data_IF_812363894280
#
_entry.id   IF_812363894280
#
_cell.length_a   1.000
_cell.length_b   1.000
_cell.length_c   1.000
_cell.angle_alpha   90.00
_cell.angle_beta   90.00
_cell.angle_gamma   90.00
#
_symmetry.space_group_name_H-M   'P 1'
#
loop_
_entity.id
_entity.type
_entity.pdbx_description
1 polymer ?
#
# COMPACT_ATOMS: atom_id res chain seq x y z
N UNK A 1 38.92 4.22 -8.13
CA UNK A 1 37.90 2.96 -8.45
C UNK A 1 37.09 3.32 -7.07
N UNK A 2 35.69 4.04 -7.84
CA UNK A 2 34.56 4.03 -6.61
C UNK A 2 33.47 2.70 -6.72
N UNK A 3 32.97 2.42 -5.98
CA UNK A 3 31.81 1.42 -5.30
C UNK A 3 31.46 0.18 -5.96
N UNK A 4 31.01 -0.77 -5.57
CA UNK A 4 29.73 -1.31 -4.68
C UNK A 4 29.99 -2.34 -3.55
N UNK A 5 29.78 -1.84 -2.11
CA UNK A 5 29.53 -2.89 -1.45
C UNK A 5 28.81 -2.05 -0.16
N UNK A 6 27.37 -2.36 -0.67
CA UNK A 6 25.86 -1.98 -0.21
C UNK A 6 25.08 -2.61 -0.28
N UNK A 7 24.41 -3.63 0.00
CA UNK A 7 23.24 -3.06 1.47
C UNK A 7 22.79 -4.49 2.00
N UNK A 8 22.86 -5.49 2.72
CA UNK A 8 22.19 -6.31 3.65
C UNK A 8 22.89 -6.57 4.91
N UNK A 9 23.92 -5.92 5.19
CA UNK A 9 24.47 -5.88 6.73
C UNK A 9 24.23 -4.58 7.17
N UNK A 10 23.74 -3.59 6.51
CA UNK A 10 23.68 -2.09 6.86
C UNK A 10 21.54 -1.61 7.31
N UNK A 11 20.99 -2.76 6.42
CA UNK A 11 19.47 -2.64 6.77
C UNK A 11 19.24 -3.89 8.11
N UNK A 12 19.95 -4.91 8.06
CA UNK A 12 19.99 -5.50 9.06
C UNK A 12 20.27 -4.77 10.91
N UNK A 13 21.22 -4.43 10.75
CA UNK A 13 21.92 -3.30 11.89
C UNK A 13 21.33 -2.22 12.40
N UNK A 14 20.81 -1.19 11.13
CA UNK A 14 19.75 -0.02 11.18
C UNK A 14 18.65 -0.48 11.30
N UNK A 15 18.01 -1.55 11.50
CA UNK A 15 16.23 -2.47 12.07
C UNK A 15 16.81 -2.68 13.28
N UNK A 16 17.96 -3.53 13.49
CA UNK A 16 17.92 -3.72 14.88
C UNK A 16 18.59 -2.76 16.17
N UNK A 17 19.11 -1.73 15.38
CA UNK A 17 19.07 -0.83 15.97
C UNK A 17 17.79 0.49 16.48
N UNK A 18 16.92 0.49 15.45
CA UNK A 18 15.51 1.15 15.26
C UNK A 18 14.34 0.57 16.49
N UNK A 19 14.54 -0.88 16.26
CA UNK A 19 13.70 -1.78 16.64
C UNK A 19 13.78 -1.56 18.38
N UNK A 20 15.54 -1.82 18.92
CA UNK A 20 15.87 -1.71 20.14
C UNK A 20 15.52 0.04 20.50
N UNK A 21 15.78 0.71 19.95
CA UNK A 21 15.62 2.46 20.26
C UNK A 21 14.21 2.52 20.72
N UNK A 22 13.24 1.63 19.92
CA UNK A 22 12.03 2.17 19.81
C UNK A 22 11.58 0.90 21.37
N UNK A 23 12.21 -0.25 21.29
CA UNK A 23 11.43 -1.02 21.89
C UNK A 23 12.20 -0.64 23.94
N UNK A 24 12.89 0.33 23.94
CA UNK A 24 13.69 1.10 25.24
C UNK A 24 12.70 2.19 25.24
N UNK A 25 11.97 2.54 24.22
CA UNK A 25 10.89 3.83 24.27
C UNK A 25 9.57 3.35 24.76
N UNK A 26 9.47 2.15 24.32
CA UNK A 26 7.76 1.02 25.11
C UNK A 26 8.30 0.25 26.24
N UNK A 27 9.58 0.89 27.28
CA UNK A 27 9.93 0.65 28.58
C UNK A 27 9.39 1.82 29.15
N UNK A 28 9.62 2.80 28.28
CA UNK A 28 9.42 4.11 29.62
C UNK A 28 8.25 5.04 29.03
N UNK A 29 7.40 4.38 28.06
CA UNK A 29 5.86 5.09 28.02
C UNK A 29 5.19 3.61 27.13
N UNK A 30 4.89 2.63 27.97
CA UNK A 30 4.14 1.64 27.21
C UNK A 30 2.56 1.98 26.41
N UNK A 31 1.84 2.99 27.11
CA UNK A 31 0.57 3.32 27.00
C UNK A 31 0.25 3.99 25.76
N UNK A 32 1.37 4.65 25.11
CA UNK A 32 1.11 5.11 23.79
C UNK A 32 1.11 4.47 22.84
N UNK A 33 -0.27 4.59 22.14
CA UNK A 33 -0.37 3.13 21.06
C UNK A 33 0.55 3.53 19.63
N UNK A 34 0.80 5.29 19.42
CA UNK A 34 1.45 5.42 18.38
C UNK A 34 3.06 5.16 18.75
N UNK A 35 3.77 4.78 19.61
CA UNK A 35 5.41 4.20 19.80
C UNK A 35 4.61 2.73 19.15
N UNK A 36 3.89 1.68 19.60
CA UNK A 36 3.80 0.26 18.86
C UNK A 36 3.72 0.70 17.81
N UNK A 37 2.38 1.57 17.39
CA UNK A 37 2.22 1.74 15.48
C UNK A 37 4.11 2.32 14.84
N UNK A 38 4.85 2.85 15.15
CA UNK A 38 5.88 3.65 14.57
C UNK A 38 7.10 2.49 14.93
N UNK A 39 6.84 1.50 15.99
CA UNK A 39 7.79 0.45 15.71
C UNK A 39 7.39 -0.66 14.52
N UNK A 40 5.81 -0.94 14.58
CA UNK A 40 5.48 -2.08 13.89
C UNK A 40 5.69 -1.38 12.55
N UNK A 41 5.73 -0.20 11.62
CA UNK A 41 6.01 0.57 10.47
C UNK A 41 7.55 -0.06 10.28
N UNK A 42 8.41 0.32 11.27
CA UNK A 42 9.76 -0.13 10.63
C UNK A 42 9.87 -2.13 10.55
N UNK A 43 9.22 -3.06 11.28
CA UNK A 43 9.02 -4.33 11.16
C UNK A 43 8.54 -4.51 9.94
N UNK A 44 7.49 -3.48 9.11
CA UNK A 44 7.17 -3.57 8.17
C UNK A 44 7.96 -3.52 6.67
N UNK A 45 8.88 -2.33 7.32
CA UNK A 45 9.92 -1.87 6.12
C UNK A 45 11.48 -2.93 5.96
N UNK A 46 11.44 -3.68 6.75
CA UNK A 46 12.43 -5.00 7.03
C UNK A 46 11.85 -6.57 6.72
N UNK A 47 10.31 -6.53 6.68
CA UNK A 47 10.08 -7.62 5.95
C UNK A 47 9.14 -8.51 6.96
N UNK A 48 9.42 -7.77 8.31
CA UNK A 48 8.56 -8.70 9.40
C UNK A 48 7.27 -8.86 9.88
N UNK A 49 6.79 -8.84 9.02
CA UNK A 49 5.09 -8.67 8.60
C UNK A 49 4.47 -9.68 10.11
N UNK A 50 4.57 -10.42 9.97
CA UNK A 50 3.78 -10.71 11.62
C UNK A 50 4.27 -10.70 12.88
N UNK A 51 5.45 -9.90 12.95
CA UNK A 51 5.45 -9.18 14.43
C UNK A 51 5.10 -7.76 14.42
N UNK A 52 5.71 -7.47 13.29
CA UNK A 52 4.64 -6.09 12.84
C UNK A 52 2.87 -5.78 12.99
N UNK A 53 2.36 -7.03 12.56
CA UNK A 53 0.84 -7.35 12.72
C UNK A 53 0.90 -7.19 14.58
N UNK A 54 1.73 -8.01 15.04
CA UNK A 54 1.39 -8.75 16.67
C UNK A 54 1.53 -7.44 17.15
N UNK A 55 2.35 -6.21 17.08
CA UNK A 55 2.88 -4.80 17.65
C UNK A 55 1.49 -3.73 17.24
N UNK A 56 1.11 -4.00 15.75
CA UNK A 56 -0.38 -3.29 15.14
C UNK A 56 -0.67 -3.73 16.23
N UNK A 57 -1.75 -5.16 17.11
CA UNK A 57 -2.66 -4.95 17.87
C UNK A 57 -2.52 -4.41 18.91
N UNK A 58 -1.21 -4.62 19.66
CA UNK A 58 -1.04 -3.96 20.80
C UNK A 58 -1.30 -2.34 20.50
N UNK A 59 -0.98 -2.41 19.81
CA UNK A 59 -1.23 -0.80 19.54
C UNK A 59 -3.16 -0.38 19.27
N UNK A 60 -3.58 -1.19 19.05
CA UNK A 60 -4.89 -1.39 18.75
C UNK A 60 -5.92 -1.39 20.13
N UNK A 61 -5.12 -2.31 20.65
CA UNK A 61 -5.52 -2.90 22.25
C UNK A 61 -5.79 -1.63 23.37
N UNK A 62 -4.54 -0.53 23.36
CA UNK A 62 -4.37 0.61 24.07
C UNK A 62 -5.08 1.37 23.77
N UNK A 63 -5.50 1.53 21.89
CA UNK A 63 -6.59 2.57 21.76
C UNK A 63 -7.55 2.07 21.05
N UNK A 64 -8.55 1.64 21.31
CA UNK A 64 -9.52 0.85 20.53
C UNK A 64 -10.57 2.16 19.48
N UNK A 65 -10.18 2.98 19.13
CA UNK A 65 -10.86 3.92 18.65
C UNK A 65 -9.77 4.81 17.33
N UNK A 66 -8.79 4.72 17.31
CA UNK A 66 -7.88 5.02 16.35
C UNK A 66 -7.86 3.78 15.27
N UNK A 67 -8.16 4.04 14.15
CA UNK A 67 -8.94 3.41 12.88
C UNK A 67 -7.04 3.57 12.56
N UNK A 68 -6.36 4.48 12.88
CA UNK A 68 -5.23 4.42 11.57
C UNK A 68 -3.90 2.82 12.89
N UNK A 69 -4.48 2.81 13.40
CA UNK A 69 -3.84 1.42 14.50
C UNK A 69 -4.15 -0.11 12.88
N UNK A 70 -6.11 -0.21 13.07
CA UNK A 70 -6.28 -1.22 12.16
C UNK A 70 -6.30 -1.22 10.95
N UNK A 71 -6.08 0.04 10.06
CA UNK A 71 -5.74 0.51 8.85
C UNK A 71 -4.12 -0.25 8.38
N UNK A 72 -3.26 0.17 9.48
CA UNK A 72 -2.00 -0.72 9.50
C UNK A 72 -1.68 -2.13 9.87
N UNK A 73 -2.83 -2.71 10.57
CA UNK A 73 -2.91 -4.20 11.13
C UNK A 73 -3.13 -4.69 9.50
N UNK A 74 -4.14 -3.89 8.38
CA UNK A 74 -4.76 -4.29 7.34
C UNK A 74 -3.61 -4.91 6.51
N UNK A 75 -3.16 -3.57 6.22
CA UNK A 75 -1.61 -3.41 5.71
C UNK A 75 -0.59 -4.63 5.65
N UNK A 76 -0.40 -5.04 7.03
CA UNK A 76 0.74 -6.04 7.35
C UNK A 76 0.18 -7.06 6.97
N UNK A 77 -1.06 -7.47 7.43
CA UNK A 77 -1.77 -8.63 6.95
C UNK A 77 -1.89 -8.95 5.77
N UNK A 78 -1.90 -7.81 4.74
CA UNK A 78 -2.13 -7.78 3.34
C UNK A 78 -0.56 -8.21 2.58
N UNK A 79 0.40 -8.02 3.57
CA UNK A 79 2.27 -8.61 3.37
C UNK A 79 2.61 -9.30 3.70
N UNK A 80 1.86 -9.96 4.74
CA UNK A 80 1.81 -11.17 5.42
C UNK A 80 0.96 -12.69 4.50
N UNK A 81 0.12 -12.21 3.45
CA UNK A 81 -0.18 -12.53 2.69
C UNK A 81 -1.55 -13.37 3.03
N UNK A 82 -2.04 -12.78 4.56
CA UNK A 82 -3.00 -13.17 5.42
C UNK A 82 -4.35 -12.06 4.58
N UNK A 83 -4.62 -12.56 3.54
CA UNK A 83 -5.09 -11.20 2.74
C UNK A 83 -6.66 -11.25 3.80
N UNK A 84 -7.57 -11.90 3.60
CA UNK A 84 -8.91 -12.03 4.39
C UNK A 84 -9.27 -11.06 5.74
N UNK A 85 -7.69 -11.68 6.60
CA UNK A 85 -8.05 -10.68 7.79
C UNK A 85 -7.36 -9.63 7.96
N UNK A 86 -6.75 -8.84 6.72
CA UNK A 86 -6.53 -7.90 6.20
C UNK A 86 -7.79 -7.30 6.00
N UNK A 87 -8.48 -7.45 4.97
CA UNK A 87 -9.63 -7.02 4.59
C UNK A 87 -10.95 -6.63 5.57
N UNK A 88 -10.70 -8.09 6.53
CA UNK A 88 -11.57 -8.06 7.85
C UNK A 88 -11.26 -6.15 8.57
N UNK A 89 -9.84 -6.23 8.92
CA UNK A 89 -9.11 -5.14 9.79
C UNK A 89 -9.60 -3.66 8.74
N UNK A 90 -9.11 -3.73 7.87
CA UNK A 90 -9.55 -2.48 6.59
C UNK A 90 -11.44 -2.28 6.86
N UNK A 91 -12.11 -2.98 6.60
CA UNK A 91 -13.43 -2.68 7.09
C UNK A 91 -13.73 -2.28 8.04
N UNK A 92 -12.80 -2.78 9.21
CA UNK A 92 -12.99 -2.60 10.82
C UNK A 92 -12.85 -1.09 10.71
N UNK A 93 -11.67 -0.86 10.29
CA UNK A 93 -10.89 0.59 10.10
C UNK A 93 -12.10 1.81 9.41
N UNK A 94 -12.50 1.52 8.49
CA UNK A 94 -13.71 2.45 8.10
C UNK A 94 -14.50 2.64 8.91
N UNK A 95 -15.49 1.50 9.75
CA UNK A 95 -16.15 1.72 10.71
C UNK A 95 -16.05 2.40 11.72
N UNK A 96 -14.92 2.05 12.04
CA UNK A 96 -14.26 3.20 13.36
C UNK A 96 -13.99 4.59 12.51
N UNK A 97 -13.48 4.98 11.85
CA UNK A 97 -12.95 6.12 10.59
C UNK A 97 -14.41 7.08 10.20
N UNK A 98 -15.45 6.35 10.06
CA UNK A 98 -16.83 6.52 9.88
C UNK A 98 -17.24 8.41 11.16
N UNK A 99 -16.80 8.00 12.27
CA UNK A 99 -17.21 9.31 12.72
C UNK A 99 -16.25 10.47 12.39
N UNK A 100 -15.09 10.43 12.24
CA UNK A 100 -13.61 11.25 12.00
C UNK A 100 -14.37 11.94 10.86
N UNK A 101 -13.61 13.32 10.77
CA UNK A 101 -13.66 14.00 9.56
C UNK A 101 -12.70 14.14 9.08
N UNK A 102 -12.11 12.90 8.46
CA UNK A 102 -10.66 13.09 7.41
C UNK A 102 -11.17 12.20 6.63
N UNK A 103 -11.09 12.81 5.33
CA UNK A 103 -11.18 12.31 3.95
C UNK A 103 -9.89 11.58 3.43
N UNK A 104 -8.99 12.16 3.92
CA UNK A 104 -7.73 11.78 3.24
C UNK A 104 -7.40 10.38 4.16
N UNK A 105 -7.69 9.82 5.36
CA UNK A 105 -7.88 8.82 6.18
C UNK A 105 -8.79 7.72 5.38
N UNK A 106 -10.12 7.63 4.96
CA UNK A 106 -11.03 7.07 4.72
C UNK A 106 -10.97 6.71 3.22
N UNK A 107 -10.15 7.54 2.04
CA UNK A 107 -9.51 7.54 1.24
C UNK A 107 -8.50 6.63 1.15
N UNK A 108 -7.19 6.82 1.83
CA UNK A 108 -6.16 5.39 2.38
C UNK A 108 -6.97 4.25 2.27
N UNK A 109 -7.62 3.96 3.75
CA UNK A 109 -8.20 2.91 3.78
C UNK A 109 -9.43 2.03 2.49
N UNK A 110 -9.39 2.64 1.73
CA UNK A 110 -10.62 2.50 0.37
C UNK A 110 -9.53 1.60 -0.32
N UNK A 111 -8.27 2.21 -0.73
CA UNK A 111 -7.23 2.47 -1.61
C UNK A 111 -6.30 0.99 -0.96
N UNK A 112 -6.00 1.07 0.52
CA UNK A 112 -5.68 -0.45 1.04
C UNK A 112 -6.38 -1.87 0.83
N UNK A 113 -7.69 -1.41 0.87
CA UNK A 113 -8.59 -2.44 0.56
C UNK A 113 -9.06 -2.82 -0.88
N UNK A 114 -9.02 -2.06 -1.70
CA UNK A 114 -8.43 -2.33 -3.12
C UNK A 114 -7.53 -3.03 -3.77
N UNK A 115 -6.71 -2.83 -3.28
CA UNK A 115 -4.88 -3.63 -2.96
C UNK A 115 -5.15 -5.08 -2.63
N UNK A 116 -5.42 -5.06 -1.44
CA UNK A 116 -6.16 -6.78 -0.85
C UNK A 116 -7.20 -7.33 -1.85
N UNK A 117 -7.96 -7.05 -2.65
CA UNK A 117 -9.00 -7.41 -3.13
C UNK A 117 -8.50 -7.74 -4.43
N UNK A 118 -7.62 -6.86 -5.19
CA UNK A 118 -6.55 -7.13 -6.40
C UNK A 118 -5.62 -8.14 -5.87
N UNK A 119 -4.73 -7.92 -4.93
CA UNK A 119 -4.29 -9.07 -4.47
C UNK A 119 -4.93 -10.97 -4.34
N UNK A 120 -5.89 -10.53 -4.78
CA UNK A 120 -7.16 -11.80 -4.14
C UNK A 120 -7.85 -12.30 -5.57
N UNK A 121 -7.27 -11.54 -6.73
CA UNK A 121 -8.07 -11.63 -7.78
C UNK A 121 -9.50 -10.56 -7.95
N UNK A 122 -10.03 -10.43 -7.20
CA UNK A 122 -11.90 -10.01 -7.37
C UNK A 122 -11.04 -8.70 -7.60
N UNK A 123 -11.29 -8.57 -9.13
CA UNK A 123 -11.00 -7.18 -10.02
C UNK A 123 -12.11 -5.97 -9.55
N UNK A 124 -12.89 -6.45 -9.93
CA UNK A 124 -14.48 -5.91 -9.50
C UNK A 124 -14.84 -5.06 -8.21
N UNK A 125 -14.49 -5.89 -6.99
CA UNK A 125 -14.34 -4.97 -5.53
C UNK A 125 -12.98 -3.96 -5.82
N UNK A 126 -11.96 -5.00 -6.00
CA UNK A 126 -10.59 -3.85 -6.34
C UNK A 126 -11.14 -2.67 -6.88
N UNK A 127 -12.20 -2.50 -8.02
CA UNK A 127 -12.13 -1.26 -9.15
C UNK A 127 -12.88 -0.61 -7.79
N UNK A 128 -14.07 -1.18 -7.43
CA UNK A 128 -15.34 0.07 -6.95
C UNK A 128 -14.47 0.24 -5.02
N UNK A 129 -13.74 -0.48 -4.73
CA UNK A 129 -12.58 0.30 -3.57
C UNK A 129 -11.81 1.66 -4.64
N UNK A 130 -11.16 1.54 -5.10
CA UNK A 130 -10.32 2.34 -5.74
C UNK A 130 -11.22 3.42 -6.29
N UNK A 131 -12.04 3.45 -6.80
CA UNK A 131 -13.58 4.44 -7.32
C UNK A 131 -13.66 5.25 -6.08
N UNK A 132 -14.02 4.34 -4.77
CA UNK A 132 -14.35 4.56 -3.70
C UNK A 132 -13.78 5.69 -2.73
N UNK A 133 -12.39 5.34 -3.54
CA UNK A 133 -10.76 6.06 -2.79
C UNK A 133 -11.19 7.55 -3.45
N UNK A 134 -10.99 7.77 -4.31
CA UNK A 134 -11.00 8.85 -5.47
C UNK A 134 -12.47 9.55 -4.82
N UNK A 135 -13.71 8.76 -5.17
CA UNK A 135 -14.62 9.63 -4.78
C UNK A 135 -14.60 10.78 -3.63
N UNK A 136 -13.91 10.27 -2.35
CA UNK A 136 -13.96 10.60 -1.20
C UNK A 136 -12.80 11.70 -1.06
N UNK A 137 -12.35 12.67 -2.28
CA UNK A 137 -11.08 13.11 -2.29
C UNK A 137 -9.57 12.89 -2.33
N UNK A 138 -9.42 11.36 -2.83
CA UNK A 138 -8.63 10.73 -2.85
C UNK A 138 -7.71 11.02 -3.96
N UNK A 139 -7.38 12.27 -4.28
CA UNK A 139 -6.63 12.98 -5.40
C UNK A 139 -4.94 12.53 -4.79
N UNK A 140 -4.45 11.15 -4.63
CA UNK A 140 -3.56 10.64 -4.33
C UNK A 140 -2.55 10.19 -5.75
N UNK A 141 -1.62 10.46 -5.61
CA UNK A 141 -0.77 9.69 -7.36
C UNK A 141 -0.52 7.82 -6.85
N UNK A 142 -0.97 7.19 -5.67
CA UNK A 142 -0.73 5.97 -5.20
C UNK A 142 -2.11 5.73 -5.57
N UNK A 143 -3.19 5.94 -5.47
CA UNK A 143 -4.37 5.44 -5.72
C UNK A 143 -4.48 5.64 -7.32
N UNK A 144 -4.30 6.45 -7.86
CA UNK A 144 -4.27 6.39 -9.24
C UNK A 144 -3.29 5.11 -10.04
N UNK A 145 -2.11 5.02 -9.65
CA UNK A 145 -1.10 4.36 -9.69
C UNK A 145 -1.71 2.88 -9.85
N UNK A 146 -2.43 2.73 -8.55
CA UNK A 146 -3.26 1.39 -7.99
C UNK A 146 -3.79 0.25 -9.10
N UNK A 147 -4.89 1.96 -9.31
CA UNK A 147 -6.37 1.89 -10.32
C UNK A 147 -5.29 1.45 -11.42
N UNK A 148 -4.02 1.63 -11.94
CA UNK A 148 -3.60 1.63 -13.49
C UNK A 148 -3.21 0.49 -13.63
N UNK A 149 -2.55 -0.18 -12.14
CA UNK A 149 -2.29 -1.47 -11.97
C UNK A 149 -3.08 -2.57 -12.30
N UNK A 150 -4.60 -2.18 -11.65
CA UNK A 150 -5.25 -3.15 -11.60
C UNK A 150 -6.18 -3.18 -12.91
N UNK A 151 -6.65 -1.93 -14.02
CA UNK A 151 -6.56 -1.55 -15.20
C UNK A 151 -5.73 -2.29 -16.06
N UNK A 152 -4.36 -2.56 -15.83
CA UNK A 152 -3.23 -3.57 -16.39
C UNK A 152 -3.93 -5.14 -16.46
N UNK A 153 -4.24 -5.07 -15.29
CA UNK A 153 -4.40 -7.21 -15.04
C UNK A 153 -5.72 -7.44 -15.46
N UNK A 154 -6.43 -6.49 -15.76
CA UNK A 154 -8.02 -6.55 -16.72
C UNK A 154 -7.70 -6.37 -17.91
N UNK A 155 -6.33 -6.30 -18.80
CA UNK A 155 -6.54 -5.92 -20.01
C UNK A 155 -6.85 -4.57 -20.78
N UNK A 156 -7.31 -3.81 -19.72
CA UNK A 156 -7.26 -1.95 -20.12
C UNK A 156 -6.21 -1.13 -20.26
N UNK A 157 -5.46 -1.47 -21.06
CA UNK A 157 -4.13 -1.01 -21.68
C UNK A 157 -4.14 0.75 -21.57
N UNK A 158 -5.44 1.02 -22.76
CA UNK A 158 -4.99 2.59 -22.71
C UNK A 158 -6.13 2.99 -21.68
N UNK A 159 -7.10 2.68 -20.40
CA UNK A 159 -7.28 3.57 -19.70
C UNK A 159 -6.48 3.05 -18.27
N UNK A 160 -5.31 2.28 -18.48
CA UNK A 160 -4.49 2.39 -17.29
C UNK A 160 -3.05 2.98 -17.90
N UNK A 161 -2.82 3.48 -18.86
CA UNK A 161 -2.19 4.39 -19.18
C UNK A 161 -2.76 5.98 -18.61
N UNK A 162 -3.72 6.26 -18.94
CA UNK A 162 -4.63 7.53 -18.51
C UNK A 162 -4.28 7.67 -17.02
N UNK A 163 -4.35 5.94 -16.66
CA UNK A 163 -4.09 6.39 -14.43
C UNK A 163 -2.54 6.61 -14.12
N UNK A 164 -1.93 5.82 -14.95
CA UNK A 164 -0.95 6.55 -14.78
C UNK A 164 -0.15 7.65 -14.97
N UNK A 165 -0.66 8.59 -16.20
CA UNK A 165 -0.42 9.65 -16.26
C UNK A 165 -1.28 10.93 -15.21
N UNK A 166 -2.66 10.71 -15.11
CA UNK A 166 -2.66 10.96 -13.49
C UNK A 166 -1.99 11.17 -12.25
N UNK A 167 -1.53 9.86 -12.22
CA UNK A 167 -0.57 9.44 -11.08
C UNK A 167 0.59 10.55 -11.07
N UNK A 168 0.86 11.00 -12.41
CA UNK A 168 2.21 11.72 -12.80
C UNK A 168 2.24 13.46 -12.98
N UNK A 169 0.45 13.86 -13.29
CA UNK A 169 0.24 14.76 -13.34
C UNK A 169 0.20 15.38 -11.50
N UNK A 170 -0.44 14.54 -10.36
CA UNK A 170 -0.21 15.09 -9.57
C UNK A 170 1.10 15.01 -8.98
N UNK A 171 2.35 14.46 -9.23
CA UNK A 171 3.47 14.32 -8.93
C UNK A 171 4.34 13.54 -9.65
N UNK A 172 5.28 14.53 -10.60
CA UNK A 172 6.00 14.29 -11.73
C UNK A 172 7.04 13.16 -11.38
N UNK A 173 7.52 12.98 -10.08
CA UNK A 173 8.71 12.29 -9.07
C UNK A 173 8.24 10.84 -8.91
N UNK A 174 7.23 10.52 -9.35
CA UNK A 174 6.28 9.71 -9.20
C UNK A 174 7.06 7.74 -9.53
N UNK A 175 7.92 7.58 -9.35
CA UNK A 175 8.67 6.78 -9.93
C UNK A 175 8.11 5.42 -10.52
N UNK A 176 7.18 4.97 -9.40
CA UNK A 176 6.46 3.91 -9.72
C UNK A 176 5.12 3.95 -10.95
N UNK A 177 4.72 5.12 -11.34
CA UNK A 177 3.49 5.43 -11.91
C UNK A 177 4.26 5.91 -13.40
N UNK A 178 5.52 6.05 -13.35
CA UNK A 178 6.53 6.54 -14.72
C UNK A 178 6.41 5.03 -15.01
N UNK A 179 7.14 4.05 -14.19
CA UNK A 179 7.95 2.88 -14.60
C UNK A 179 7.19 1.95 -15.39
N UNK A 180 5.30 1.94 -14.82
CA UNK A 180 3.94 1.49 -14.72
C UNK A 180 4.11 1.80 -16.43
N UNK A 181 3.56 3.02 -16.55
CA UNK A 181 3.19 3.64 -17.69
C UNK A 181 4.40 3.13 -18.85
N UNK A 182 5.58 2.95 -18.80
CA UNK A 182 6.72 2.67 -19.71
C UNK A 182 6.10 1.10 -20.37
N UNK A 183 6.13 0.26 -19.10
CA UNK A 183 5.68 -1.29 -19.20
C UNK A 183 4.21 -1.07 -20.36
N UNK A 184 3.43 -0.37 -19.71
CA UNK A 184 2.30 -0.26 -20.75
C UNK A 184 2.55 -0.22 -22.48
N UNK A 185 3.56 1.42 -22.72
CA UNK A 185 3.63 1.35 -23.88
C UNK A 185 4.50 0.74 -24.64
N UNK A 186 5.26 -0.09 -24.03
CA UNK A 186 6.15 -1.64 -24.29
C UNK A 186 4.82 -2.29 -25.09
N UNK A 187 4.10 -2.88 -24.04
CA UNK A 187 2.96 -4.01 -24.03
C UNK A 187 2.30 -3.41 -25.43
N UNK A 188 1.64 -2.29 -25.47
CA UNK A 188 0.60 -2.11 -26.85
C UNK A 188 1.31 -2.12 -27.93
N UNK A 189 2.67 -1.80 -27.83
CA UNK A 189 3.53 -1.59 -29.07
C UNK A 189 3.53 -2.83 -29.72
N UNK A 190 4.26 -3.88 -28.87
CA UNK A 190 4.24 -5.42 -28.99
C UNK A 190 3.56 -6.11 -29.39
N UNK A 191 2.15 -5.74 -28.81
CA UNK A 191 0.68 -6.06 -29.50
C UNK A 191 0.37 -5.55 -30.40
N UNK A 192 1.07 -4.27 -30.94
CA UNK A 192 0.30 -4.10 -32.33
C UNK A 192 1.15 -4.76 -33.83
N UNK A 193 2.68 -4.73 -33.35
CA UNK A 193 3.49 -5.65 -34.08
C UNK A 193 3.11 -6.79 -34.20
N UNK A 194 2.65 -7.54 -33.07
CA UNK A 194 2.15 -9.40 -33.57
C UNK A 194 0.83 -9.15 -34.35
N UNK A 195 0.08 -7.97 -33.85
CA UNK A 195 -1.05 -8.26 -35.02
C UNK A 195 -0.78 -7.69 -36.46
N UNK A 196 0.12 -7.01 -37.19
CA UNK A 196 0.67 -6.31 -38.10
C UNK A 196 1.63 -7.95 -38.80
N UNK A 197 2.22 -8.87 -37.77
CA UNK A 197 2.57 -10.18 -38.75
C UNK A 197 2.05 -11.01 -38.58
N UNK A 198 1.11 -11.03 -37.72
CA UNK A 198 0.12 -12.26 -38.40
C UNK A 198 -0.86 -12.31 -39.06
N UNK A 199 -0.85 -11.09 -40.19
CA UNK A 199 -1.82 -10.36 -41.05
C UNK A 199 -0.76 -10.74 -42.80
N UNK A 200 0.46 -10.80 -42.66
CA UNK A 200 1.25 -11.10 -43.33
C UNK A 200 1.68 -12.69 -44.07
#
# INVERSE_FOLDING_TARGET
MRSEYSDEHGHSRLADSSARHYSLALEHSPDRASNWMNLALLLVDIGEYADAVDLLLQAWDRDKENPLALNNVGIALGLANRTEEGCHALWRALQKARALPCPTLHSAIWNNLGSLYRQRKQFEEALRCYKQALAIGGEQPCIYNNLGILLLMMDAYQEAKEMFTRALELDDQYDCARSNRCRVDELVQWKRQLSETAIS
#
